data_IF_587493343298
#
_entry.id   IF_587493343298
#
_cell.length_a   1.000
_cell.length_b   1.000
_cell.length_c   1.000
_cell.angle_alpha   90.00
_cell.angle_beta   90.00
_cell.angle_gamma   90.00
#
_symmetry.space_group_name_H-M   'P 1'
#
loop_
_entity.id
_entity.type
_entity.pdbx_description
1 polymer ?
#
# COMPACT_ATOMS: atom_id res chain seq x y z
N UNK A 1 4.22 12.94 -19.42
CA UNK A 1 3.01 12.40 -18.45
C UNK A 1 3.01 13.14 -17.19
N UNK A 2 1.49 12.96 -17.16
CA UNK A 2 1.03 13.81 -15.77
C UNK A 2 0.89 12.73 -14.43
N UNK A 3 1.66 13.69 -13.41
CA UNK A 3 1.98 12.27 -12.05
C UNK A 3 0.14 12.30 -11.54
N UNK A 4 -0.21 11.66 -10.97
CA UNK A 4 -1.56 11.30 -10.35
C UNK A 4 -1.61 12.23 -9.69
N UNK A 5 -3.29 12.66 -9.45
CA UNK A 5 -3.16 13.46 -7.97
C UNK A 5 -3.39 11.59 -7.21
N UNK A 6 -2.51 12.12 -5.89
CA UNK A 6 -2.26 11.14 -4.53
C UNK A 6 -2.23 11.88 -3.48
N UNK A 7 -2.79 11.22 -2.45
CA UNK A 7 -2.18 11.22 -0.93
C UNK A 7 -1.29 11.19 -0.56
N UNK A 8 -0.39 11.76 0.43
CA UNK A 8 0.90 11.59 0.46
C UNK A 8 1.42 11.80 2.07
N UNK A 9 2.41 10.91 2.98
CA UNK A 9 2.63 10.59 4.52
C UNK A 9 1.48 10.15 4.94
N UNK A 10 1.39 10.94 6.07
CA UNK A 10 0.51 10.71 7.22
C UNK A 10 -1.26 10.54 6.59
N UNK A 11 -1.61 11.78 5.34
CA UNK A 11 -2.81 11.88 4.61
C UNK A 11 -2.77 10.31 3.91
N UNK A 12 -2.20 9.93 3.67
CA UNK A 12 -2.27 8.71 2.56
C UNK A 12 -2.42 7.64 3.40
N UNK A 13 -1.72 7.58 4.87
CA UNK A 13 -1.89 6.59 5.58
C UNK A 13 -2.94 6.16 6.27
N UNK A 14 -3.38 7.54 6.91
CA UNK A 14 -5.06 7.76 7.07
C UNK A 14 -6.17 7.48 6.22
N UNK A 15 -5.90 8.02 5.02
CA UNK A 15 -7.15 7.37 3.99
C UNK A 15 -6.62 5.85 3.58
N UNK A 16 -5.65 5.10 3.85
CA UNK A 16 -5.32 3.67 3.38
C UNK A 16 -6.07 3.07 5.10
N UNK A 17 -5.91 3.74 6.05
CA UNK A 17 -6.56 2.94 7.26
C UNK A 17 -8.08 2.78 6.94
N UNK A 18 -8.79 4.26 7.05
CA UNK A 18 -9.88 4.47 6.42
C UNK A 18 -10.63 3.79 5.32
N UNK A 19 -10.22 3.02 4.52
CA UNK A 19 -10.53 2.49 3.41
C UNK A 19 -11.05 1.12 3.33
N UNK A 20 -12.31 0.91 2.54
CA UNK A 20 -13.48 -0.27 2.85
C UNK A 20 -12.66 -1.19 2.18
N UNK A 21 -11.89 -2.20 2.67
CA UNK A 21 -11.00 -2.94 2.10
C UNK A 21 -11.82 -4.14 1.74
N UNK A 22 -12.03 -5.25 1.05
CA UNK A 22 -12.39 -6.41 0.97
C UNK A 22 -11.50 -7.52 1.15
N UNK A 23 -10.86 -7.87 -0.66
CA UNK A 23 -9.88 -8.52 -0.93
C UNK A 23 -8.71 -7.46 -1.04
N UNK A 24 -7.34 -7.59 -1.25
CA UNK A 24 -6.36 -7.41 -1.51
C UNK A 24 -5.21 -7.50 -2.00
N UNK A 25 -4.24 -7.59 -3.21
CA UNK A 25 -3.00 -7.99 -3.18
C UNK A 25 -2.32 -7.15 -2.23
N UNK A 26 -0.75 -7.57 -1.63
CA UNK A 26 0.53 -7.35 -1.58
C UNK A 26 1.39 -7.66 -2.68
N UNK A 27 1.99 -6.29 -2.86
CA UNK A 27 3.63 -6.86 -3.84
C UNK A 27 4.61 -5.98 -3.08
N UNK A 28 6.07 -7.22 -3.68
CA UNK A 28 7.27 -6.33 -2.86
C UNK A 28 7.92 -6.37 -3.90
N UNK A 29 8.55 -5.07 -4.03
CA UNK A 29 9.20 -4.41 -5.46
C UNK A 29 10.35 -5.60 -5.83
N UNK A 30 11.20 -6.92 -4.77
CA UNK A 30 12.23 -7.76 -4.91
C UNK A 30 11.93 -9.01 -4.72
N UNK A 31 9.94 -9.19 -5.14
CA UNK A 31 9.60 -10.55 -4.86
C UNK A 31 8.61 -10.66 -6.30
N UNK A 32 8.56 -11.66 -6.65
CA UNK A 32 7.76 -12.33 -7.49
C UNK A 32 6.68 -12.78 -6.86
N UNK A 33 6.29 -13.15 -5.88
CA UNK A 33 5.11 -13.76 -5.27
C UNK A 33 4.48 -12.33 -4.91
N UNK A 34 3.01 -13.06 -4.87
CA UNK A 34 1.93 -11.64 -4.74
C UNK A 34 1.22 -12.39 -4.07
N UNK A 35 0.77 -11.52 -2.67
CA UNK A 35 -0.32 -12.46 -1.10
C UNK A 35 -1.46 -11.76 -1.55
N UNK A 36 -2.82 -12.84 -1.54
CA UNK A 36 -3.44 -12.81 -1.57
C UNK A 36 -4.34 -12.21 -0.05
N UNK A 37 -4.59 -10.89 0.35
CA UNK A 37 -5.75 -11.14 1.77
C UNK A 37 -7.11 -11.28 0.92
N UNK A 38 -7.55 -11.48 2.48
CA UNK A 38 -9.06 -12.10 2.35
C UNK A 38 -9.86 -11.45 3.19
N UNK A 39 -10.67 -10.68 3.11
CA UNK A 39 -11.38 -9.87 4.23
C UNK A 39 -10.70 -8.97 4.66
N UNK A 40 -9.83 -8.32 4.03
CA UNK A 40 -8.78 -7.03 4.70
C UNK A 40 -9.40 -6.38 5.85
N UNK A 41 -10.64 -6.17 6.10
CA UNK A 41 -11.23 -4.90 7.10
C UNK A 41 -10.29 -4.86 7.68
N UNK A 42 -9.51 -5.88 8.36
CA UNK A 42 -8.78 -5.43 9.01
C UNK A 42 -7.61 -4.75 9.36
N UNK A 43 -6.80 -4.75 8.09
CA UNK A 43 -5.39 -4.83 8.08
C UNK A 43 -4.95 -3.30 7.80
N UNK A 44 -3.85 -3.32 8.84
CA UNK A 44 -3.67 -2.09 9.16
C UNK A 44 -1.97 -2.25 8.37
N UNK A 45 -1.27 -1.01 8.38
CA UNK A 45 -0.12 -1.15 7.86
C UNK A 45 0.97 -1.79 8.81
N UNK A 46 1.15 -1.65 9.79
CA UNK A 46 1.86 -2.15 11.09
C UNK A 46 1.31 -4.28 11.09
N UNK A 47 0.22 -3.99 10.30
CA UNK A 47 0.15 -6.25 10.34
C UNK A 47 1.32 -6.44 9.30
N UNK A 48 1.57 -5.50 8.32
CA UNK A 48 2.59 -5.89 7.32
C UNK A 48 4.10 -5.51 7.52
N UNK A 49 4.13 -4.39 7.75
CA UNK A 49 5.91 -4.23 8.54
C UNK A 49 5.92 -5.08 9.54
N UNK A 50 7.10 -6.53 9.48
CA UNK A 50 8.00 -7.10 9.84
C UNK A 50 9.15 -6.22 10.29
N UNK A 51 9.06 -5.41 11.50
CA UNK A 51 10.71 -4.30 11.48
C UNK A 51 11.70 -5.62 11.35
N UNK A 52 11.59 -6.71 11.59
CA UNK A 52 12.99 -7.86 11.99
C UNK A 52 13.82 -8.13 10.43
N UNK A 53 12.73 -7.86 9.33
CA UNK A 53 13.40 -8.67 8.16
C UNK A 53 14.22 -7.92 7.44
N UNK A 54 15.30 -7.48 6.67
CA UNK A 54 15.87 -7.48 5.42
C UNK A 54 15.22 -7.48 4.51
N UNK A 55 14.61 -8.50 3.86
CA UNK A 55 14.03 -8.94 3.27
C UNK A 55 12.62 -8.20 2.63
N UNK A 56 12.65 -6.14 3.43
CA UNK A 56 11.73 -5.73 3.10
C UNK A 56 12.46 -4.39 2.78
N UNK A 57 13.52 -4.16 2.19
CA UNK A 57 14.66 -3.49 1.42
C UNK A 57 13.75 -2.92 0.07
N UNK A 58 12.97 -3.26 -0.19
CA UNK A 58 11.84 -2.46 -1.30
C UNK A 58 10.15 -1.95 -1.16
N UNK A 59 9.75 -1.58 -2.15
CA UNK A 59 8.44 -0.57 -2.29
C UNK A 59 7.63 -1.78 -1.59
N UNK A 60 6.67 -1.31 -0.78
CA UNK A 60 5.46 -2.46 -0.65
C UNK A 60 4.11 -1.66 -1.15
N UNK A 61 3.37 -2.23 -2.40
CA UNK A 61 2.18 -1.74 -3.07
C UNK A 61 0.93 -2.96 -2.79
N UNK A 62 -0.24 -2.00 -2.44
CA UNK A 62 -1.40 -2.83 -2.00
C UNK A 62 -2.44 -2.58 -2.66
N UNK A 63 -3.33 -3.00 -3.42
CA UNK A 63 -4.03 -2.76 -4.32
C UNK A 63 -5.18 -3.71 -4.05
N UNK A 64 -6.88 -2.61 -4.22
CA UNK A 64 -7.86 -3.92 -4.28
C UNK A 64 -7.95 -4.51 -5.46
N UNK A 65 -9.02 -5.88 -5.61
CA UNK A 65 -8.81 -6.62 -6.57
C UNK A 65 -9.53 -5.96 -8.56
N UNK A 66 -10.28 -5.04 -7.87
CA UNK A 66 -10.60 -4.15 -9.36
C UNK A 66 -9.27 -2.99 -9.57
N UNK A 67 -8.39 -2.85 -8.42
CA UNK A 67 -7.16 -1.68 -9.26
C UNK A 67 -8.74 -0.37 -8.53
N UNK A 68 -9.16 -0.34 -7.92
CA UNK A 68 -9.78 1.02 -7.69
C UNK A 68 -9.18 1.96 -6.30
N UNK A 69 -8.32 1.30 -5.55
CA UNK A 69 -7.26 2.29 -4.91
C UNK A 69 -6.01 1.62 -4.93
N UNK A 70 -4.89 1.98 -4.82
CA UNK A 70 -3.66 1.86 -4.59
C UNK A 70 -2.86 2.79 -3.29
N UNK A 71 -2.09 1.76 -2.73
CA UNK A 71 -1.40 2.00 -1.26
C UNK A 71 -0.21 1.88 -1.71
N UNK A 72 0.89 2.81 -1.69
CA UNK A 72 1.84 1.77 -1.98
C UNK A 72 3.05 2.72 -0.67
N UNK A 73 3.86 1.97 0.43
CA UNK A 73 4.79 2.18 0.75
C UNK A 73 5.88 2.16 0.98
N UNK A 74 7.20 3.17 0.75
CA UNK A 74 8.63 3.20 0.39
C UNK A 74 9.49 2.94 1.42
N UNK A 75 10.52 1.89 0.68
CA UNK A 75 11.54 2.08 1.24
C UNK A 75 12.21 3.36 2.23
N UNK A 76 12.04 4.43 1.55
CA UNK A 76 12.71 5.69 1.98
C UNK A 76 12.43 6.13 3.07
N UNK A 77 12.55 5.41 3.86
CA UNK A 77 11.74 5.97 5.58
C UNK A 77 11.76 7.44 5.92
N UNK A 78 10.80 8.69 6.23
CA UNK A 78 10.61 9.12 6.30
C UNK A 78 11.05 10.71 5.05
N UNK A 79 11.54 9.88 3.87
CA UNK A 79 11.70 11.22 3.18
C UNK A 79 10.55 11.16 1.79
N UNK A 80 10.04 10.13 1.73
CA UNK A 80 8.89 9.87 0.38
C UNK A 80 7.79 8.97 0.87
N UNK A 81 6.67 9.34 0.22
CA UNK A 81 5.49 8.44 0.35
C UNK A 81 5.59 8.36 1.90
N UNK A 82 4.71 7.33 2.73
CA UNK A 82 3.29 6.21 1.49
C UNK A 82 2.62 7.28 0.77
N UNK A 83 1.96 6.74 -0.27
CA UNK A 83 1.22 7.05 -1.26
C UNK A 83 -0.03 6.45 -1.47
N UNK A 84 -1.33 7.15 -1.34
CA UNK A 84 -2.54 6.61 -1.30
C UNK A 84 -3.33 7.44 -2.96
N UNK A 85 -4.23 6.48 -3.64
CA UNK A 85 -4.40 6.87 -4.78
C UNK A 85 -5.97 6.13 -4.91
N UNK A 86 -6.70 7.07 -5.17
CA UNK A 86 -8.45 5.95 -6.24
C UNK A 86 -8.31 6.39 -7.44
N UNK A 87 -8.97 5.55 -8.03
CA UNK A 87 -9.43 5.80 -9.77
C UNK A 87 -10.11 7.13 -9.42
N UNK A 88 -9.99 7.80 -10.02
CA UNK A 88 -11.06 8.95 -10.48
C UNK A 88 -11.39 8.31 -11.89
N UNK A 89 -12.76 8.90 -12.02
CA UNK A 89 -13.96 8.26 -13.29
C UNK A 89 -13.50 10.26 -13.61
#
# INVERSE_FOLDING_TARGET
MRKKKCLEGEEAENAFHNEVKKDCYIFYQHCDEVLLIKDASLLHMEDILCEGDDMYKGDIYIVDKDFTWTFVKTHEHRWCGPYFAKRCW
#
